data_IF_477688099566
#
_entry.id   IF_477688099566
#
_cell.length_a   1.000
_cell.length_b   1.000
_cell.length_c   1.000
_cell.angle_alpha   90.00
_cell.angle_beta   90.00
_cell.angle_gamma   90.00
#
_symmetry.space_group_name_H-M   'P 1'
#
loop_
_entity.id
_entity.type
_entity.pdbx_description
1 polymer ?
#
# COMPACT_ATOMS: atom_id res chain seq x y z
N UNK A 1 58.26 -12.02 52.56
CA UNK A 1 58.39 -14.07 52.09
C UNK A 1 57.30 -14.27 51.35
N UNK A 2 58.27 -14.85 49.90
CA UNK A 2 57.48 -15.60 48.67
C UNK A 2 56.56 -16.71 49.22
N UNK A 3 56.12 -16.69 48.48
CA UNK A 3 55.43 -18.57 47.97
C UNK A 3 54.11 -18.85 47.87
N UNK A 4 53.64 -19.73 47.14
CA UNK A 4 53.36 -19.63 45.90
C UNK A 4 52.00 -20.04 45.00
N UNK A 5 52.08 -19.87 43.75
CA UNK A 5 50.98 -20.59 42.64
C UNK A 5 49.83 -21.72 43.58
N UNK A 6 48.38 -21.85 43.08
CA UNK A 6 48.30 -22.65 42.40
C UNK A 6 47.16 -22.05 41.28
N UNK A 7 47.13 -22.29 39.84
CA UNK A 7 46.34 -22.11 38.79
C UNK A 7 45.26 -23.29 38.76
N UNK A 8 44.12 -23.21 39.08
CA UNK A 8 42.93 -24.19 38.71
C UNK A 8 42.17 -23.50 37.22
N UNK A 9 43.09 -24.38 36.09
CA UNK A 9 42.19 -24.20 35.03
C UNK A 9 40.67 -24.92 35.26
N UNK A 10 39.63 -24.07 35.50
CA UNK A 10 38.41 -24.60 34.66
C UNK A 10 38.09 -24.26 33.11
N UNK A 11 38.25 -25.25 32.41
CA UNK A 11 38.10 -24.88 31.08
C UNK A 11 36.21 -25.12 31.07
N UNK A 12 35.54 -23.92 30.63
CA UNK A 12 34.10 -24.02 30.41
C UNK A 12 33.85 -23.95 28.91
N UNK A 13 34.14 -25.28 28.02
CA UNK A 13 33.39 -24.75 26.82
C UNK A 13 31.67 -24.36 26.88
N UNK A 14 31.22 -22.83 26.86
CA UNK A 14 30.44 -22.92 26.16
C UNK A 14 29.92 -23.35 24.94
N UNK A 15 29.46 -24.26 24.52
CA UNK A 15 29.22 -24.72 23.14
C UNK A 15 27.88 -23.45 22.96
N UNK A 16 28.49 -22.95 21.74
CA UNK A 16 27.42 -21.60 21.00
C UNK A 16 26.27 -22.18 19.92
N UNK A 17 24.79 -22.49 20.91
CA UNK A 17 24.25 -23.71 20.17
C UNK A 17 23.72 -22.62 19.11
N UNK A 18 24.12 -22.89 17.84
CA UNK A 18 23.80 -22.42 16.60
C UNK A 18 22.03 -22.69 16.38
N UNK A 19 21.34 -21.50 16.59
CA UNK A 19 20.16 -21.39 15.83
C UNK A 19 19.98 -22.45 14.87
N UNK A 20 18.88 -23.08 14.17
CA UNK A 20 18.84 -23.91 13.18
C UNK A 20 18.32 -22.88 11.93
N UNK A 21 18.94 -23.16 11.27
CA UNK A 21 18.73 -21.79 9.73
C UNK A 21 17.17 -22.23 8.74
N UNK A 22 16.78 -21.20 9.16
CA UNK A 22 15.30 -20.94 8.73
C UNK A 22 15.31 -21.44 7.06
N UNK A 23 14.78 -22.98 7.03
CA UNK A 23 13.82 -23.31 5.66
C UNK A 23 13.69 -22.66 5.04
N UNK A 24 13.86 -21.69 3.85
CA UNK A 24 13.47 -21.38 2.68
C UNK A 24 11.93 -22.07 2.64
N UNK A 25 10.93 -21.64 2.30
CA UNK A 25 10.39 -22.40 1.49
C UNK A 25 9.72 -21.71 0.04
N UNK A 26 9.57 -22.35 -0.55
CA UNK A 26 9.40 -22.18 -2.08
C UNK A 26 8.16 -21.39 -2.13
N UNK A 27 9.05 -19.99 -2.64
CA UNK A 27 8.11 -18.96 -3.39
C UNK A 27 7.19 -19.66 -4.17
N UNK A 28 6.10 -19.39 -4.70
CA UNK A 28 5.76 -19.95 -5.51
C UNK A 28 5.54 -18.98 -6.95
N UNK A 29 5.98 -19.72 -8.02
CA UNK A 29 6.69 -18.61 -9.10
C UNK A 29 5.27 -17.54 -9.54
N UNK A 30 5.31 -16.67 -10.34
CA UNK A 30 4.26 -15.20 -10.58
C UNK A 30 3.80 -15.96 -11.63
N UNK A 31 2.58 -15.72 -11.65
CA UNK A 31 1.55 -16.40 -12.75
C UNK A 31 2.50 -15.90 -14.34
N UNK A 32 2.03 -16.60 -14.78
CA UNK A 32 2.51 -16.39 -16.20
C UNK A 32 0.90 -15.26 -16.36
N UNK A 33 1.47 -14.10 -17.08
CA UNK A 33 0.48 -12.65 -18.02
C UNK A 33 -0.46 -13.27 -18.81
N UNK A 34 -0.42 -14.55 -19.78
CA UNK A 34 -1.44 -15.01 -20.53
C UNK A 34 -2.97 -15.91 -19.66
N UNK A 35 -2.52 -16.34 -18.14
CA UNK A 35 -3.52 -16.39 -17.78
C UNK A 35 -4.47 -15.73 -17.21
N UNK A 36 -3.97 -14.27 -16.86
CA UNK A 36 -4.56 -12.95 -15.99
C UNK A 36 -5.50 -12.21 -16.79
N UNK A 37 -5.29 -12.47 -18.22
CA UNK A 37 -6.44 -11.67 -19.39
C UNK A 37 -7.92 -11.96 -19.17
N UNK A 38 -8.00 -13.23 -18.92
CA UNK A 38 -9.03 -14.39 -18.67
C UNK A 38 -10.53 -13.88 -17.55
N UNK A 39 -9.78 -13.07 -16.53
CA UNK A 39 -10.81 -12.77 -15.31
C UNK A 39 -10.88 -11.10 -15.35
N UNK A 40 -11.05 -10.44 -16.85
CA UNK A 40 -11.24 -9.22 -17.36
C UNK A 40 -12.73 -9.05 -17.26
N UNK A 41 -13.54 -9.87 -16.75
CA UNK A 41 -15.59 -9.59 -17.12
C UNK A 41 -15.49 -8.88 -15.70
N UNK A 42 -14.89 -8.16 -15.31
CA UNK A 42 -15.03 -7.46 -13.59
C UNK A 42 -14.30 -5.87 -13.44
N UNK A 43 -14.30 -5.02 -14.94
CA UNK A 43 -14.09 -3.87 -14.52
C UNK A 43 -15.93 -3.00 -14.14
N UNK A 44 -15.28 -2.62 -12.47
CA UNK A 44 -15.77 -1.81 -11.81
C UNK A 44 -15.90 -0.19 -12.24
N UNK A 45 -16.60 0.13 -13.08
CA UNK A 45 -16.74 1.94 -13.21
C UNK A 45 -16.92 2.75 -11.84
N UNK A 46 -16.10 3.72 -11.64
CA UNK A 46 -15.93 4.12 -10.48
C UNK A 46 -17.22 5.96 -10.37
N UNK A 47 -18.64 5.43 -9.80
CA UNK A 47 -18.53 6.97 -9.33
C UNK A 47 -18.50 7.22 -8.17
N UNK A 48 -18.14 8.38 -7.39
CA UNK A 48 -17.45 8.36 -6.26
C UNK A 48 -18.07 8.48 -5.02
N UNK A 49 -17.74 8.45 -4.23
CA UNK A 49 -18.64 7.57 -2.95
C UNK A 49 -19.12 8.74 -1.90
N UNK A 50 -19.74 8.93 -0.76
CA UNK A 50 -19.77 9.84 0.05
C UNK A 50 -18.24 10.70 -0.30
N UNK A 51 -17.09 10.19 -0.10
CA UNK A 51 -16.12 11.24 -0.13
C UNK A 51 -16.26 11.72 -1.72
N UNK A 52 -16.54 12.62 -2.20
CA UNK A 52 -16.57 13.23 -3.42
C UNK A 52 -15.13 14.50 -3.97
N UNK A 53 -15.04 14.51 -5.34
CA UNK A 53 -13.91 15.27 -5.74
C UNK A 53 -14.37 16.37 -5.49
N UNK A 54 -13.44 17.62 -4.77
CA UNK A 54 -13.65 18.59 -4.55
C UNK A 54 -14.06 18.81 -3.03
N UNK A 55 -14.07 18.23 -2.21
CA UNK A 55 -14.80 18.43 -0.76
C UNK A 55 -13.65 17.25 0.14
N UNK A 56 -13.68 17.49 1.34
CA UNK A 56 -13.03 17.20 2.31
C UNK A 56 -13.55 15.41 2.24
N UNK A 57 -12.36 14.35 2.74
CA UNK A 57 -12.70 13.29 3.10
C UNK A 57 -13.54 13.02 4.37
N UNK A 58 -13.99 12.81 4.78
CA UNK A 58 -14.87 12.25 6.18
C UNK A 58 -13.97 12.27 6.96
N UNK A 59 -14.19 12.15 8.09
CA UNK A 59 -13.25 11.94 9.04
C UNK A 59 -13.07 10.49 9.39
N UNK A 60 -12.05 9.64 9.82
CA UNK A 60 -12.08 8.65 9.80
C UNK A 60 -10.92 8.51 11.21
N UNK A 61 -10.84 7.27 11.86
CA UNK A 61 -10.11 6.68 12.44
C UNK A 61 -9.79 4.85 11.99
N UNK A 62 -8.78 4.34 11.53
CA UNK A 62 -8.21 3.32 11.23
C UNK A 62 -7.44 2.63 11.81
N UNK A 63 -7.43 1.82 12.31
CA UNK A 63 -6.24 0.50 12.78
C UNK A 63 -5.03 0.33 11.88
N UNK A 64 -3.74 0.43 12.40
CA UNK A 64 -2.47 0.36 11.31
C UNK A 64 -2.43 -1.11 11.62
N UNK A 65 -0.99 -2.26 10.98
CA UNK A 65 -1.14 -3.48 10.68
C UNK A 65 -0.21 -3.64 12.18
N UNK A 66 0.75 -1.82 12.52
CA UNK A 66 1.50 -2.03 13.75
C UNK A 66 0.77 -1.16 14.98
N UNK A 67 -0.04 -0.94 14.72
CA UNK A 67 -0.86 -0.81 16.00
C UNK A 67 -1.33 0.71 16.22
N UNK A 68 -0.44 1.43 15.51
CA UNK A 68 -0.34 3.04 15.42
C UNK A 68 -1.16 4.15 15.21
N UNK A 69 -2.31 3.39 14.69
CA UNK A 69 -3.75 3.62 14.07
C UNK A 69 -3.23 5.07 12.99
N UNK A 70 -4.17 5.50 11.86
CA UNK A 70 -3.84 6.38 10.92
C UNK A 70 -4.88 6.75 11.18
N UNK A 71 -5.52 8.38 11.08
CA UNK A 71 -6.65 9.70 11.18
C UNK A 71 -6.70 10.48 10.05
N UNK A 72 -7.40 11.71 9.95
CA UNK A 72 -7.22 12.52 8.72
C UNK A 72 -5.84 13.65 9.57
N UNK A 73 -5.49 13.39 10.77
CA UNK A 73 -4.85 14.58 11.33
C UNK A 73 -3.40 14.22 10.98
N UNK A 74 -2.82 12.38 10.56
CA UNK A 74 -2.01 11.80 10.44
C UNK A 74 -1.90 11.91 9.22
N UNK A 75 -2.14 13.01 8.24
CA UNK A 75 -2.17 13.54 7.18
C UNK A 75 -2.20 14.90 6.70
N UNK A 76 -2.23 15.81 7.85
CA UNK A 76 -2.65 17.32 7.79
C UNK A 76 -0.77 18.01 7.33
N UNK A 77 -1.32 18.79 6.27
CA UNK A 77 -0.16 19.93 5.74
C UNK A 77 0.23 18.73 4.16
N UNK A 78 -0.38 17.65 4.27
CA UNK A 78 0.26 16.23 3.58
C UNK A 78 -0.53 16.19 2.32
N UNK A 79 0.09 15.95 1.28
CA UNK A 79 -1.23 15.02 0.25
C UNK A 79 -1.38 13.46 0.68
N UNK A 80 -2.45 13.42 0.86
CA UNK A 80 -2.51 11.71 1.21
C UNK A 80 -3.05 11.03 0.28
N UNK A 81 -2.27 10.25 -0.27
CA UNK A 81 -2.63 9.22 -1.16
C UNK A 81 -2.95 7.54 -0.27
N UNK A 82 -4.46 7.36 -0.84
CA UNK A 82 -4.84 5.96 0.04
C UNK A 82 -4.64 4.96 -1.53
N UNK A 83 -4.31 3.83 -1.06
CA UNK A 83 -4.63 2.58 -2.33
C UNK A 83 -5.05 1.99 -1.76
N UNK A 84 -5.82 1.35 -2.40
CA UNK A 84 -6.76 -0.08 -1.75
C UNK A 84 -6.24 -1.17 -2.48
N UNK A 85 -5.81 -1.75 -1.35
CA UNK A 85 -4.76 -2.78 -1.63
C UNK A 85 -5.56 -4.31 -1.50
N UNK A 86 -4.73 -5.29 -2.08
CA UNK A 86 -5.14 -6.88 -1.72
C UNK A 86 -3.58 -7.88 -1.93
N UNK A 87 -3.20 -8.19 -1.14
CA UNK A 87 -1.95 -8.95 -1.32
C UNK A 87 -2.08 -10.02 -2.45
N UNK A 88 -3.25 -10.45 -2.82
CA UNK A 88 -3.24 -11.05 -4.15
C UNK A 88 -3.55 -10.97 -5.26
N UNK A 89 -3.82 -9.99 -5.40
CA UNK A 89 -3.84 -9.34 -6.73
C UNK A 89 -2.93 -8.81 -7.65
N UNK A 90 -2.93 -9.31 -8.88
CA UNK A 90 -1.99 -9.01 -9.40
C UNK A 90 -2.04 -7.49 -10.35
N UNK A 91 -2.73 -7.07 -10.14
CA UNK A 91 -3.03 -5.12 -10.41
C UNK A 91 -2.06 -4.55 -9.26
N UNK A 92 -2.48 -4.79 -8.11
CA UNK A 92 -1.82 -3.86 -6.94
C UNK A 92 -0.25 -4.36 -7.06
N UNK A 93 0.21 -6.10 -7.34
CA UNK A 93 1.62 -6.22 -7.90
C UNK A 93 2.29 -5.52 -8.76
N UNK A 94 1.60 -5.43 -9.74
CA UNK A 94 2.07 -4.54 -10.99
C UNK A 94 2.04 -3.22 -10.85
N UNK A 95 1.05 -2.80 -10.13
CA UNK A 95 1.24 -1.37 -9.82
C UNK A 95 2.55 -1.00 -8.82
N UNK A 96 2.46 -1.63 -7.54
CA UNK A 96 3.14 -1.21 -6.49
C UNK A 96 4.63 -0.49 -6.70
N UNK A 97 5.42 -1.15 -7.24
CA UNK A 97 6.84 -0.15 -7.33
C UNK A 97 7.00 0.94 -7.86
N UNK A 98 5.72 1.36 -8.82
CA UNK A 98 5.54 2.51 -9.52
C UNK A 98 4.91 3.51 -8.01
N UNK A 99 3.93 3.08 -7.36
CA UNK A 99 3.72 3.77 -6.18
C UNK A 99 5.17 3.87 -5.34
N UNK A 100 5.77 3.14 -5.00
CA UNK A 100 7.22 2.89 -4.12
C UNK A 100 8.01 4.16 -4.88
N UNK A 101 7.80 4.22 -6.28
CA UNK A 101 9.02 5.50 -7.09
C UNK A 101 8.19 6.71 -6.62
N UNK A 102 6.76 7.01 -6.89
CA UNK A 102 6.41 7.66 -6.76
C UNK A 102 6.21 8.33 -5.16
N UNK A 103 6.35 7.52 -4.11
CA UNK A 103 6.32 7.80 -3.17
C UNK A 103 7.59 8.45 -2.52
N UNK A 104 8.42 7.61 -3.39
CA UNK A 104 10.30 8.21 -3.20
C UNK A 104 10.28 9.92 -3.81
N UNK A 105 9.88 10.02 -5.02
CA UNK A 105 10.17 11.23 -5.91
C UNK A 105 9.55 12.58 -5.27
N UNK A 106 7.86 12.33 -4.53
CA UNK A 106 7.35 13.46 -3.70
C UNK A 106 7.25 13.30 -2.47
N UNK A 107 8.37 12.74 -1.74
CA UNK A 107 8.18 12.76 -0.55
C UNK A 107 8.37 14.23 0.56
N UNK A 108 9.44 14.81 -0.07
CA UNK A 108 9.95 15.67 -0.02
C UNK A 108 8.76 17.23 -0.22
N UNK A 109 8.01 17.24 -1.07
CA UNK A 109 6.80 17.54 -1.74
C UNK A 109 5.38 17.84 -0.67
N UNK A 110 5.96 16.58 0.24
CA UNK A 110 4.94 16.55 0.71
C UNK A 110 3.48 15.25 0.89
N UNK A 111 4.06 13.98 0.13
CA UNK A 111 3.42 12.98 -0.43
C UNK A 111 3.92 12.20 0.79
N UNK A 112 2.27 11.15 1.26
CA UNK A 112 2.30 10.39 1.93
C UNK A 112 1.36 9.35 1.90
N UNK A 113 1.93 8.05 1.95
CA UNK A 113 1.01 7.37 0.99
C UNK A 113 0.40 6.22 2.30
N UNK A 114 -0.77 5.44 2.00
CA UNK A 114 -0.94 4.26 2.98
C UNK A 114 -2.19 3.38 2.00
N UNK A 115 -1.73 2.25 2.80
CA UNK A 115 -2.65 0.52 1.50
C UNK A 115 -3.34 0.70 2.94
N UNK A 116 -4.76 0.31 2.00
CA UNK A 116 -5.78 0.20 2.97
C UNK A 116 -6.90 -1.45 2.25
N UNK A 117 -6.63 -2.40 3.34
CA UNK A 117 -6.50 -3.72 3.21
C UNK A 117 -8.15 -3.62 3.51
N UNK A 118 -9.12 -4.04 2.33
CA UNK A 118 -10.49 -4.11 2.88
C UNK A 118 -11.16 -5.49 2.53
N UNK A 119 -10.32 -6.65 1.98
CA UNK A 119 -10.63 -7.52 1.55
C UNK A 119 -11.08 -8.54 2.74
N UNK A 120 -12.44 -9.25 3.16
CA UNK A 120 -13.00 -9.49 4.30
C UNK A 120 -12.29 -11.12 4.61
N UNK A 121 -11.50 -11.61 3.78
CA UNK A 121 -10.98 -13.05 3.75
C UNK A 121 -9.36 -12.64 4.42
N UNK A 122 -9.05 -11.79 4.29
CA UNK A 122 -7.29 -11.35 4.18
C UNK A 122 -7.28 -10.93 5.81
N UNK A 123 -6.13 -11.90 6.40
CA UNK A 123 -5.85 -11.64 7.79
C UNK A 123 -4.73 -11.11 7.86
N UNK A 124 -4.55 -10.20 8.96
CA UNK A 124 -3.36 -9.20 9.18
C UNK A 124 -1.72 -10.00 8.99
N UNK A 125 -1.88 -11.20 9.53
CA UNK A 125 -0.78 -12.04 9.62
C UNK A 125 -0.52 -12.18 7.46
N UNK A 126 -1.70 -12.24 6.84
CA UNK A 126 -0.75 -12.50 5.61
C UNK A 126 -0.66 -10.91 5.16
N UNK A 127 -1.26 -9.77 5.52
CA UNK A 127 -0.39 -8.39 4.75
C UNK A 127 0.67 -8.54 5.96
N UNK A 128 0.85 -8.77 6.45
CA UNK A 128 2.52 -8.62 7.30
C UNK A 128 3.37 -9.49 6.36
N UNK A 129 2.82 -10.30 6.05
CA UNK A 129 3.98 -10.99 5.10
C UNK A 129 4.36 -10.45 4.11
N UNK A 130 3.02 -9.89 3.27
CA UNK A 130 3.11 -9.20 2.13
C UNK A 130 3.91 -8.25 1.96
N UNK A 131 3.24 -6.95 2.75
CA UNK A 131 3.91 -5.91 2.90
C UNK A 131 5.72 -5.90 3.22
N UNK A 132 5.98 -7.17 3.97
CA UNK A 132 7.12 -7.33 4.08
C UNK A 132 8.04 -7.99 2.97
N UNK A 133 7.23 -8.89 2.45
CA UNK A 133 8.24 -9.89 0.95
C UNK A 133 8.49 -8.71 0.07
N UNK A 134 7.40 -7.57 0.02
CA UNK A 134 7.30 -6.73 -1.21
C UNK A 134 8.42 -5.53 -0.52
N UNK A 135 8.88 -5.29 0.79
CA UNK A 135 9.70 -4.53 0.93
C UNK A 135 8.62 -2.90 0.49
N UNK A 136 7.71 -2.93 0.98
CA UNK A 136 6.56 -2.19 0.95
C UNK A 136 6.53 -0.96 2.02
N UNK A 137 6.90 0.22 1.80
CA UNK A 137 7.12 0.94 2.91
C UNK A 137 6.14 1.72 3.45
N UNK A 138 5.14 1.32 3.33
CA UNK A 138 3.77 2.04 3.77
C UNK A 138 3.03 1.61 4.71
N UNK A 139 2.16 2.86 5.63
CA UNK A 139 1.37 2.14 6.47
C UNK A 139 0.15 1.20 5.94
N UNK A 140 0.46 -0.20 6.22
CA UNK A 140 -0.84 -0.79 6.29
C UNK A 140 -2.14 -0.59 7.31
N UNK A 141 -3.40 -0.11 6.21
CA UNK A 141 -4.79 0.03 7.36
C UNK A 141 -5.50 -0.94 7.23
N UNK A 142 -5.68 -1.45 8.31
CA UNK A 142 -6.86 -3.01 8.30
C UNK A 142 -8.26 -2.22 8.24
N UNK A 143 -8.83 -2.64 7.38
CA UNK A 143 -10.14 -1.91 6.71
C UNK A 143 -10.76 -3.13 7.04
N UNK A 144 -11.32 -3.65 8.40
CA UNK A 144 -12.36 -5.36 8.17
C UNK A 144 -13.22 -5.16 8.28
N UNK A 145 -14.10 -3.64 8.36
CA UNK A 145 -15.75 -3.66 8.31
C UNK A 145 -16.19 -2.66 7.38
N UNK A 146 -14.87 -2.46 6.25
CA UNK A 146 -14.90 -2.10 5.34
C UNK A 146 -15.37 -0.13 5.41
N UNK A 147 -15.46 0.60 6.68
CA UNK A 147 -15.58 1.48 6.91
C UNK A 147 -14.86 2.82 5.89
N UNK A 148 -13.60 2.66 5.83
CA UNK A 148 -12.79 3.36 4.89
C UNK A 148 -13.21 2.95 3.61
N UNK A 149 -13.38 1.84 2.93
CA UNK A 149 -13.79 1.35 1.44
C UNK A 149 -15.11 1.60 0.67
N UNK A 150 -16.25 2.30 2.22
CA UNK A 150 -17.45 2.34 2.32
C UNK A 150 -17.37 4.03 1.88
N UNK A 151 -16.40 4.42 3.02
CA UNK A 151 -16.33 6.06 2.98
C UNK A 151 -15.77 6.72 1.24
N UNK A 152 -15.00 6.08 1.00
CA UNK A 152 -14.36 6.13 -0.47
C UNK A 152 -15.05 5.65 -1.56
N UNK A 153 -16.24 4.66 -1.32
CA UNK A 153 -16.66 4.05 -2.18
C UNK A 153 -16.10 3.65 -3.57
N UNK A 154 -14.90 2.79 -2.60
CA UNK A 154 -13.96 1.76 -3.10
C UNK A 154 -14.58 0.53 -4.17
N UNK A 155 -14.52 0.64 -4.87
CA UNK A 155 -15.16 -1.04 -5.89
C UNK A 155 -13.69 -1.71 -6.60
N UNK A 156 -12.53 -1.65 -6.47
CA UNK A 156 -11.70 -2.24 -6.96
C UNK A 156 -10.37 -2.47 -6.48
N UNK A 157 -9.31 -3.18 -6.47
CA UNK A 157 -8.40 -3.15 -5.83
C UNK A 157 -7.35 -2.65 -6.91
N UNK A 158 -6.48 -1.79 -6.64
CA UNK A 158 -5.28 -0.72 -7.38
C UNK A 158 -5.97 0.67 -7.43
N UNK A 159 -6.97 1.02 -7.05
CA UNK A 159 -7.77 2.39 -6.94
C UNK A 159 -7.22 3.04 -6.08
N UNK A 160 -6.77 4.42 -6.57
CA UNK A 160 -6.13 5.62 -5.68
C UNK A 160 -6.82 6.23 -5.64
N UNK A 161 -6.53 7.20 -4.27
CA UNK A 161 -7.50 8.21 -3.83
C UNK A 161 -6.20 9.09 -3.24
N UNK A 162 -6.22 10.38 -3.93
CA UNK A 162 -5.37 11.39 -3.64
C UNK A 162 -5.83 12.39 -2.86
N UNK A 163 -6.05 13.19 -1.37
CA UNK A 163 -6.02 13.83 -1.06
C UNK A 163 -4.96 15.83 -1.26
N UNK A 164 -5.25 16.52 -1.49
CA UNK A 164 -4.57 17.82 -1.20
C UNK A 164 -4.14 18.14 0.24
N UNK A 165 -2.93 18.93 0.70
CA UNK A 165 -2.37 19.38 2.08
C UNK A 165 -3.99 19.78 2.97
N UNK A 166 -5.49 20.04 2.46
CA UNK A 166 -6.32 20.20 3.50
C UNK A 166 -6.95 19.17 3.43
N UNK A 167 -6.74 17.83 3.15
CA UNK A 167 -7.46 16.64 3.20
C UNK A 167 -8.47 16.69 2.14
N UNK A 168 -8.99 17.80 1.21
CA UNK A 168 -9.70 17.55 0.03
C UNK A 168 -9.27 16.71 -1.05
N UNK A 169 -10.31 15.67 -1.28
CA UNK A 169 -10.03 14.70 -2.98
C UNK A 169 -10.33 15.74 -3.91
N UNK A 170 -9.03 15.07 -4.39
CA UNK A 170 -8.40 15.74 -5.79
C UNK A 170 -8.55 14.80 -6.81
N UNK A 171 -8.26 13.79 -6.58
CA UNK A 171 -8.20 12.78 -7.62
C UNK A 171 -8.60 11.07 -6.81
N UNK A 172 -9.41 10.64 -7.91
CA UNK A 172 -9.80 8.93 -7.47
C UNK A 172 -9.59 8.73 -8.93
N UNK A 173 -8.83 7.08 -9.26
CA UNK A 173 -9.02 6.52 -10.22
C UNK A 173 -7.43 5.46 -10.32
N UNK A 174 -6.53 5.14 -11.06
CA UNK A 174 -5.99 4.25 -11.60
C UNK A 174 -4.29 4.86 -11.09
N UNK A 175 -3.49 4.43 -11.20
CA UNK A 175 -2.37 4.64 -11.19
C UNK A 175 -1.87 5.45 -12.75
N UNK A 176 -1.89 4.79 -13.78
CA UNK A 176 -1.31 5.33 -14.87
C UNK A 176 -2.38 3.99 -15.71
N UNK A 177 -2.50 4.04 -17.12
CA UNK A 177 -3.25 3.57 -18.42
C UNK A 177 -2.53 2.27 -18.51
N UNK A 178 -1.67 1.53 -18.05
CA UNK A 178 -1.37 0.65 -18.47
C UNK A 178 -0.83 -0.23 -17.36
N UNK A 179 -1.57 -0.85 -16.56
CA UNK A 179 -1.55 -1.68 -15.30
C UNK A 179 -0.71 -2.79 -15.24
N UNK A 180 -0.24 -3.62 -16.32
CA UNK A 180 0.81 -4.49 -16.22
C UNK A 180 2.31 -4.53 -16.69
N UNK A 181 2.12 -3.55 -18.05
CA UNK A 181 2.98 -2.98 -18.60
C UNK A 181 3.80 -1.60 -18.47
N UNK A 182 4.41 -1.45 -17.63
CA UNK A 182 4.94 0.03 -17.82
C UNK A 182 5.93 0.63 -18.93
N UNK A 183 6.41 -0.32 -19.74
CA UNK A 183 6.49 0.29 -21.20
C UNK A 183 5.60 1.03 -22.25
N UNK A 184 4.24 0.49 -21.79
CA UNK A 184 3.21 1.13 -22.92
C UNK A 184 2.39 1.96 -22.62
N UNK A 185 2.88 1.96 -20.99
CA UNK A 185 2.17 3.49 -20.28
C UNK A 185 2.20 5.58 -21.38
N UNK A 186 1.30 5.42 -21.75
CA UNK A 186 1.33 6.72 -22.31
C UNK A 186 0.78 8.04 -21.70
N UNK A 187 -0.03 7.16 -19.97
CA UNK A 187 -0.67 8.26 -19.59
C UNK A 187 -0.23 8.02 -17.93
N UNK A 188 0.16 8.99 -17.27
CA UNK A 188 0.55 8.75 -15.92
C UNK A 188 -0.36 9.30 -14.44
N UNK A 189 -1.55 9.32 -15.32
CA UNK A 189 -3.02 10.17 -14.41
C UNK A 189 -2.45 10.13 -13.15
N UNK A 190 -1.83 9.26 -12.25
CA UNK A 190 -1.53 9.57 -10.76
C UNK A 190 -0.70 10.54 -10.68
N UNK A 191 0.84 10.16 -11.10
CA UNK A 191 1.70 11.07 -11.30
C UNK A 191 1.28 12.50 -11.83
N UNK A 192 0.80 12.82 -12.53
CA UNK A 192 0.30 14.12 -12.95
C UNK A 192 -0.67 14.95 -12.19
N UNK A 193 -1.62 14.09 -11.71
CA UNK A 193 -2.61 14.68 -10.25
C UNK A 193 -1.35 15.00 -9.16
N UNK A 194 -0.67 14.61 -8.86
CA UNK A 194 0.23 14.65 -7.77
C UNK A 194 0.93 15.79 -8.03
N UNK A 195 1.61 16.06 -8.95
CA UNK A 195 1.97 16.68 -9.40
C UNK A 195 1.73 18.47 -9.67
N UNK A 196 0.48 18.26 -10.06
CA UNK A 196 -0.37 19.41 -9.86
C UNK A 196 -0.68 20.08 -8.67
N UNK A 197 -0.50 19.31 -7.89
CA UNK A 197 -1.36 19.34 -6.28
C UNK A 197 0.22 19.93 -6.26
N UNK A 198 1.60 19.47 -6.44
CA UNK A 198 2.77 19.70 -5.66
C UNK A 198 2.76 21.13 -6.55
N UNK A 199 2.65 21.74 -7.21
CA UNK A 199 2.41 22.83 -7.47
C UNK A 199 0.93 23.85 -7.89
N UNK A 200 0.50 23.40 -6.54
CA UNK A 200 -1.12 24.27 -6.08
C UNK A 200 -1.58 24.30 -7.59
N UNK A 201 -1.54 23.62 -8.44
CA UNK A 201 -2.39 23.66 -9.75
C UNK A 201 -3.49 22.68 -9.50
N UNK A 202 -4.38 22.86 -10.47
CA UNK A 202 -5.74 22.03 -10.26
C UNK A 202 -5.72 20.75 -10.86
N UNK A 203 -6.10 19.85 -10.98
CA UNK A 203 -6.11 18.26 -11.30
C UNK A 203 -6.73 18.06 -12.40
N UNK A 204 -6.16 18.19 -14.06
CA UNK A 204 -7.12 18.25 -14.97
C UNK A 204 -8.40 17.05 -15.36
N UNK A 205 -7.49 15.98 -14.93
CA UNK A 205 -8.50 14.63 -14.67
C UNK A 205 -8.77 14.02 -13.46
N UNK A 206 -9.61 14.84 -12.52
CA UNK A 206 -9.44 14.19 -11.15
C UNK A 206 -10.42 12.66 -10.76
N UNK A 207 -10.96 12.60 -11.99
CA UNK A 207 -11.58 11.01 -12.13
C UNK A 207 -10.98 10.35 -13.26
N UNK A 208 -10.49 8.62 -13.08
CA UNK A 208 -10.16 8.12 -14.12
C UNK A 208 -10.33 6.36 -13.58
N UNK A 209 -11.35 6.13 -14.44
CA UNK A 209 -11.41 4.32 -14.25
C UNK A 209 -9.91 3.55 -13.69
N UNK A 210 -10.30 2.71 -12.78
CA UNK A 210 -9.20 1.90 -12.63
C UNK A 210 -9.58 0.09 -12.88
N UNK A 211 -8.56 -0.51 -12.98
CA UNK A 211 -8.60 -1.66 -13.23
C UNK A 211 -8.44 -2.45 -12.01
N UNK A 212 -8.70 -3.56 -11.50
CA UNK A 212 -8.49 -4.32 -10.04
C UNK A 212 -9.56 -5.47 -10.17
N UNK A 213 -9.16 -6.44 -8.83
CA UNK A 213 -10.20 -7.02 -8.60
C UNK A 213 -10.91 -6.38 -7.59
N UNK A 214 -12.53 -7.18 -8.12
CA UNK A 214 -13.20 -6.67 -7.20
C UNK A 214 -13.64 -6.55 -5.39
N UNK A 215 -13.94 -5.90 -4.81
CA UNK A 215 -13.71 -5.89 -3.19
C UNK A 215 -15.17 -6.24 -3.05
N UNK A 216 -15.55 -7.96 -2.73
CA UNK A 216 -16.88 -7.64 -2.34
C UNK A 216 -17.89 -6.99 -0.76
N UNK A 217 -18.37 -6.76 -0.76
CA UNK A 217 -18.61 -5.56 0.14
C UNK A 217 -19.16 -6.07 1.42
N UNK A 218 -19.25 -5.63 2.39
CA UNK A 218 -19.75 -6.61 3.43
C UNK A 218 -21.22 -5.48 4.00
#
# INVERSE_FOLDING_TARGET
MKISSRALALGGLLALETAPALASHPFAPPVPFSKLKAQTNRFAHAKSGVAAIGKPIPRFAAPTLNGKGLTNASFKGKMGLFVLADTQCPCVKAVQSRLVHLSKKYRAQGLKVAYVFSMPKEKPIQIARYMHAQRLPFPAIIDRDQRLLKMLNGQCSSEVYLTDKKGVLRYHGRVDDSTFDPKTVKSRDLENAILALAQNKRVARPEVPALGCAIPRL
#
